data_IF_836444368492
#
_entry.id   IF_836444368492
#
_cell.length_a   1.000
_cell.length_b   1.000
_cell.length_c   1.000
_cell.angle_alpha   90.00
_cell.angle_beta   90.00
_cell.angle_gamma   90.00
#
_symmetry.space_group_name_H-M   'P 1'
#
loop_
_entity.id
_entity.type
_entity.pdbx_description
1 polymer ?
#
# COMPACT_ATOMS: atom_id res chain seq x y z
N UNK A 1 15.80 -16.72 -9.94
CA UNK A 1 14.55 -15.89 -9.25
C UNK A 1 15.05 -14.49 -8.58
N UNK A 2 13.98 -13.53 -8.89
CA UNK A 2 14.36 -12.41 -8.45
C UNK A 2 13.93 -12.63 -6.54
N UNK A 3 14.61 -12.05 -5.66
CA UNK A 3 14.76 -11.97 -4.11
C UNK A 3 13.51 -11.09 -3.83
N UNK A 4 12.16 -11.09 -3.28
CA UNK A 4 11.57 -10.13 -2.38
C UNK A 4 12.13 -9.59 -1.07
N UNK A 5 12.81 -8.17 -1.61
CA UNK A 5 13.34 -7.75 -0.46
C UNK A 5 12.77 -7.43 0.94
N UNK A 6 11.38 -8.03 1.30
CA UNK A 6 10.83 -7.82 2.02
C UNK A 6 10.10 -9.32 2.80
N UNK A 7 10.62 -10.44 2.19
CA UNK A 7 10.09 -11.76 2.33
C UNK A 7 10.19 -11.78 3.57
N UNK A 8 10.30 -11.72 4.74
CA UNK A 8 10.94 -11.79 6.07
C UNK A 8 10.02 -11.20 7.11
N UNK A 9 9.62 -10.34 6.37
CA UNK A 9 8.73 -9.20 7.25
C UNK A 9 7.49 -8.96 6.97
N UNK A 10 7.10 -9.26 5.32
CA UNK A 10 5.61 -8.73 4.67
C UNK A 10 4.93 -10.02 5.05
N UNK A 11 3.55 -9.54 5.68
CA UNK A 11 2.96 -10.88 5.54
C UNK A 11 2.06 -11.58 4.29
N UNK A 12 2.05 -11.52 3.64
CA UNK A 12 1.57 -11.31 2.24
C UNK A 12 1.47 -12.47 1.27
N UNK A 13 2.95 -12.69 1.63
CA UNK A 13 3.46 -14.15 0.66
C UNK A 13 3.86 -15.30 1.05
N UNK A 14 3.12 -16.36 0.83
CA UNK A 14 3.74 -17.87 1.82
C UNK A 14 5.07 -18.51 0.92
N UNK A 15 5.05 -18.81 -0.91
CA UNK A 15 5.82 -18.97 -1.60
C UNK A 15 6.83 -18.35 -2.26
N UNK A 16 7.23 -16.97 -2.06
CA UNK A 16 7.72 -16.05 -2.64
C UNK A 16 9.26 -16.38 -3.33
N UNK A 17 9.67 -17.16 -2.39
CA UNK A 17 10.86 -17.34 -1.93
C UNK A 17 11.17 -18.50 -2.36
N UNK A 18 10.38 -19.28 -2.82
CA UNK A 18 10.23 -21.04 -3.96
C UNK A 18 10.23 -20.67 -5.01
N UNK A 19 11.41 -21.64 -5.65
CA UNK A 19 11.28 -21.34 -6.73
C UNK A 19 9.76 -22.17 -7.59
N UNK A 20 10.02 -21.24 -8.32
CA UNK A 20 7.80 -21.11 -9.33
C UNK A 20 7.70 -22.81 -9.96
N UNK A 21 8.81 -23.54 -10.75
CA UNK A 21 8.64 -24.92 -10.71
C UNK A 21 8.29 -25.57 -9.42
N UNK A 22 8.76 -25.60 -8.49
CA UNK A 22 8.50 -26.20 -7.08
C UNK A 22 6.85 -25.90 -6.77
N UNK A 23 6.51 -24.51 -6.73
CA UNK A 23 5.89 -23.95 -6.17
C UNK A 23 4.33 -25.05 -7.05
N UNK A 24 4.47 -25.14 -8.54
CA UNK A 24 3.67 -25.63 -9.85
C UNK A 24 3.30 -27.04 -8.80
N UNK A 25 4.90 -27.98 -8.59
CA UNK A 25 4.69 -29.38 -8.10
C UNK A 25 4.28 -29.43 -6.74
N UNK A 26 4.68 -28.52 -5.73
CA UNK A 26 3.78 -29.10 -4.88
C UNK A 26 2.41 -28.92 -4.51
N UNK A 27 2.00 -27.65 -5.34
CA UNK A 27 0.68 -27.71 -5.65
C UNK A 27 -0.36 -28.76 -6.43
N UNK A 28 0.46 -29.42 -7.25
CA UNK A 28 -0.24 -30.60 -8.20
C UNK A 28 0.30 -31.91 -7.08
N UNK A 29 0.58 -32.23 -6.60
CA UNK A 29 0.92 -33.15 -5.69
C UNK A 29 -0.21 -32.54 -4.42
N UNK A 30 -0.50 -31.58 -4.30
CA UNK A 30 -1.30 -31.44 -3.17
C UNK A 30 -2.95 -31.35 -3.50
N UNK A 31 -3.49 -31.10 -4.64
CA UNK A 31 -4.47 -31.68 -5.44
C UNK A 31 -4.50 -32.92 -5.55
N UNK A 32 -3.24 -33.53 -6.00
CA UNK A 32 -3.66 -35.58 -6.22
C UNK A 32 -4.16 -36.02 -4.59
N UNK A 33 -3.23 -35.63 -3.51
CA UNK A 33 -3.73 -36.28 -2.31
C UNK A 33 -5.18 -35.48 -1.51
N UNK A 34 -5.84 -34.30 -1.82
CA UNK A 34 -6.78 -33.94 -1.86
C UNK A 34 -8.32 -34.90 -2.05
N UNK A 35 -7.80 -35.21 -3.85
CA UNK A 35 -8.81 -35.72 -4.27
C UNK A 35 -8.58 -37.79 -4.34
N UNK A 36 -7.37 -37.91 -3.59
CA UNK A 36 -7.29 -39.19 -3.76
C UNK A 36 -8.43 -40.00 -3.20
N UNK A 37 -9.65 -40.11 -2.64
CA UNK A 37 -10.62 -40.83 -2.20
C UNK A 37 -11.89 -40.28 -2.90
N UNK A 38 -12.01 -39.28 -3.55
CA UNK A 38 -12.92 -39.34 -4.63
C UNK A 38 -12.87 -39.04 -6.07
N UNK A 39 -11.39 -39.22 -6.51
CA UNK A 39 -11.65 -38.88 -8.08
C UNK A 39 -10.79 -40.26 -8.53
N UNK A 40 -10.52 -40.64 -9.67
CA UNK A 40 -9.75 -41.83 -10.66
C UNK A 40 -8.48 -40.87 -10.26
N UNK A 41 -7.11 -41.26 -10.54
CA UNK A 41 -6.00 -39.89 -10.83
C UNK A 41 -5.99 -39.91 -12.22
N UNK A 42 -6.58 -40.55 -13.38
CA UNK A 42 -6.60 -40.40 -14.59
C UNK A 42 -7.66 -39.05 -14.95
N UNK A 43 -8.62 -38.29 -13.54
CA UNK A 43 -9.45 -37.59 -13.77
C UNK A 43 -8.42 -36.14 -13.64
N UNK A 44 -7.25 -36.19 -12.97
CA UNK A 44 -6.59 -35.19 -12.90
C UNK A 44 -5.86 -34.86 -13.71
N UNK A 45 -5.85 -33.18 -14.40
CA UNK A 45 -4.74 -32.67 -15.46
C UNK A 45 -3.44 -32.09 -14.71
N UNK A 46 -2.58 -31.90 -15.50
CA UNK A 46 -1.08 -31.33 -14.70
C UNK A 46 -1.80 -30.19 -14.91
N UNK A 47 -1.23 -29.26 -13.55
CA UNK A 47 -1.37 -27.82 -13.19
C UNK A 47 -0.95 -26.35 -14.59
N UNK A 48 -1.83 -25.81 -14.70
CA UNK A 48 -1.57 -24.85 -15.72
C UNK A 48 -0.74 -23.56 -14.89
N UNK A 49 0.72 -23.24 -14.89
CA UNK A 49 1.53 -22.51 -14.73
C UNK A 49 0.99 -21.13 -15.77
N UNK A 50 1.57 -20.40 -15.13
CA UNK A 50 1.57 -18.85 -15.43
C UNK A 50 3.15 -19.11 -16.17
N UNK A 51 3.44 -17.92 -17.27
CA UNK A 51 4.52 -17.76 -17.89
C UNK A 51 5.41 -16.83 -17.32
N UNK A 52 5.09 -15.54 -16.93
CA UNK A 52 5.42 -14.48 -15.94
C UNK A 52 4.52 -14.63 -14.58
N UNK A 53 4.72 -15.48 -13.55
CA UNK A 53 4.31 -15.61 -12.14
C UNK A 53 5.03 -14.14 -11.54
N UNK A 54 5.17 -12.85 -12.06
CA UNK A 54 5.23 -11.81 -10.84
C UNK A 54 3.87 -10.90 -11.74
N UNK A 55 3.85 -9.61 -10.82
CA UNK A 55 2.77 -8.34 -11.26
C UNK A 55 1.59 -9.21 -11.27
N UNK A 56 1.15 -9.84 -11.16
CA UNK A 56 0.21 -10.75 -11.10
C UNK A 56 -1.11 -10.23 -10.50
N UNK A 57 -1.00 -9.53 -9.33
CA UNK A 57 -2.06 -9.34 -7.99
C UNK A 57 -2.49 -8.32 -8.54
N UNK A 58 -3.98 -8.18 -9.07
CA UNK A 58 -4.93 -7.18 -9.49
C UNK A 58 -5.55 -6.11 -8.69
N UNK A 59 -5.78 -6.75 -7.79
CA UNK A 59 -6.64 -6.22 -6.42
C UNK A 59 -5.15 -6.06 -5.21
N UNK A 60 -5.18 -4.78 -4.77
CA UNK A 60 -3.95 -4.49 -3.91
C UNK A 60 -4.50 -3.78 -2.50
N UNK A 61 -4.44 -4.09 -1.26
CA UNK A 61 -5.07 -3.38 -0.66
C UNK A 61 -4.14 -2.88 0.08
N UNK A 62 -3.61 -1.66 0.09
CA UNK A 62 -2.53 -1.27 1.32
C UNK A 62 -3.28 -0.37 2.67
N UNK A 63 -2.62 -0.49 3.73
CA UNK A 63 -2.95 0.30 4.53
C UNK A 63 -1.75 1.74 4.49
N UNK A 64 -2.39 3.04 5.35
CA UNK A 64 -1.41 4.15 5.61
C UNK A 64 -1.41 4.41 7.09
N UNK A 65 -0.26 4.43 7.53
CA UNK A 65 -0.10 4.53 8.78
C UNK A 65 1.03 6.12 8.72
N UNK A 66 1.10 6.60 10.30
CA UNK A 66 2.35 7.05 9.89
C UNK A 66 3.48 6.69 10.83
N UNK A 67 4.78 7.15 9.79
CA UNK A 67 5.99 6.76 9.80
C UNK A 67 6.87 7.99 10.98
N UNK A 68 8.16 7.99 11.24
CA UNK A 68 9.03 8.40 11.49
C UNK A 68 8.49 9.63 11.85
N UNK A 69 9.00 10.37 12.39
CA UNK A 69 9.44 11.93 12.70
C UNK A 69 10.01 12.54 11.65
N UNK A 70 10.11 13.18 10.22
CA UNK A 70 10.49 13.98 9.83
C UNK A 70 11.26 15.24 10.37
N UNK A 71 12.96 14.87 10.43
CA UNK A 71 13.47 16.65 10.88
C UNK A 71 13.65 17.33 10.26
N UNK A 72 12.48 18.73 10.90
CA UNK A 72 12.24 19.91 9.92
C UNK A 72 13.81 20.23 9.83
N UNK A 73 13.75 20.57 8.54
CA UNK A 73 15.20 21.24 8.20
C UNK A 73 15.41 22.93 8.94
N UNK A 74 15.89 22.94 9.81
CA UNK A 74 16.55 23.81 10.09
C UNK A 74 16.88 24.92 9.47
N UNK A 75 16.67 25.13 8.61
CA UNK A 75 17.05 26.55 7.48
C UNK A 75 15.83 26.86 7.01
N UNK A 76 15.04 27.99 8.24
CA UNK A 76 14.80 28.98 7.63
C UNK A 76 15.49 30.42 8.50
N UNK A 77 16.66 30.72 7.56
CA UNK A 77 17.39 31.89 8.30
C UNK A 77 16.59 33.06 8.78
N UNK A 78 16.74 33.30 10.19
CA UNK A 78 15.71 34.47 10.44
C UNK A 78 16.58 35.68 10.00
N UNK A 79 15.97 36.21 8.90
CA UNK A 79 15.83 37.61 8.86
C UNK A 79 15.37 38.46 9.74
N UNK A 80 16.52 38.76 10.64
CA UNK A 80 16.69 40.26 11.64
C UNK A 80 16.10 41.52 10.67
N UNK A 81 14.41 41.44 11.02
CA UNK A 81 13.97 42.58 10.90
C UNK A 81 13.52 42.71 12.22
N UNK A 82 13.40 44.50 13.10
CA UNK A 82 13.37 45.14 13.40
C UNK A 82 11.51 45.11 12.87
N UNK A 83 10.66 45.22 14.15
CA UNK A 83 10.32 46.06 14.26
C UNK A 83 8.75 45.83 15.19
N UNK A 84 8.79 45.88 16.29
CA UNK A 84 7.22 45.94 17.17
C UNK A 84 5.84 46.53 16.96
N UNK A 85 5.10 45.63 16.64
CA UNK A 85 3.47 46.07 17.57
C UNK A 85 2.73 44.96 17.31
N UNK A 86 2.34 44.81 19.13
CA UNK A 86 1.15 43.79 18.95
C UNK A 86 0.18 43.19 18.56
N UNK A 87 0.12 41.59 17.89
CA UNK A 87 -1.08 41.17 17.57
C UNK A 87 -1.12 40.05 18.11
N UNK A 88 -1.56 39.23 19.32
CA UNK A 88 -1.97 37.80 20.01
C UNK A 88 -2.40 37.43 18.73
N UNK A 89 -1.72 36.58 17.53
CA UNK A 89 -2.15 35.74 16.98
C UNK A 89 -1.50 34.59 17.10
N UNK A 90 -2.20 33.61 18.16
CA UNK A 90 -2.25 31.87 18.62
C UNK A 90 -1.11 31.49 17.48
N UNK A 91 0.17 31.62 17.36
CA UNK A 91 0.70 30.46 16.28
C UNK A 91 0.45 29.12 16.98
N UNK A 92 -0.99 28.37 15.90
CA UNK A 92 -1.12 27.30 15.65
C UNK A 92 0.24 26.45 16.03
N UNK A 93 0.46 25.74 16.58
CA UNK A 93 2.02 24.91 16.88
C UNK A 93 1.71 24.33 15.52
N UNK A 94 2.69 24.20 14.53
CA UNK A 94 2.47 23.13 13.26
C UNK A 94 2.96 21.53 13.67
N UNK A 95 1.71 20.84 13.83
CA UNK A 95 2.27 19.46 13.88
C UNK A 95 3.25 19.30 13.66
N UNK A 96 4.23 18.20 14.03
CA UNK A 96 5.93 17.58 13.16
C UNK A 96 5.44 16.96 12.05
N UNK A 97 5.81 17.30 10.50
CA UNK A 97 5.65 16.60 9.59
C UNK A 97 6.23 14.88 10.22
N UNK A 98 5.55 14.15 9.57
CA UNK A 98 5.78 12.49 10.08
C UNK A 98 6.04 11.90 8.36
N UNK A 99 6.88 10.65 8.12
CA UNK A 99 6.46 10.29 6.99
C UNK A 99 5.57 9.50 7.23
N UNK A 100 4.58 8.93 5.89
CA UNK A 100 3.67 8.36 5.81
C UNK A 100 4.13 6.91 4.70
N UNK A 101 3.95 5.99 5.65
CA UNK A 101 3.55 4.64 5.17
C UNK A 101 2.55 4.30 4.36
N UNK A 102 2.90 3.26 3.33
CA UNK A 102 1.80 2.54 3.17
C UNK A 102 2.55 1.02 2.42
N UNK A 103 1.75 -0.22 1.80
CA UNK A 103 2.39 -1.21 1.81
C UNK A 103 1.35 -1.91 2.07
N UNK A 104 2.14 -3.34 2.99
CA UNK A 104 1.76 -4.64 3.55
C UNK A 104 1.56 -4.43 4.92
N UNK A 105 0.95 -5.52 5.86
CA UNK A 105 1.08 -5.57 7.46
C UNK A 105 2.75 -6.63 7.54
N UNK A 106 2.92 -6.26 8.53
CA UNK A 106 3.68 -7.67 8.98
C UNK A 106 2.94 -8.54 9.56
N UNK A 107 3.43 -9.78 9.11
CA UNK A 107 2.55 -10.82 9.98
C UNK A 107 2.37 -10.91 11.15
N UNK A 108 0.98 -11.56 11.40
CA UNK A 108 0.09 -11.10 12.89
C UNK A 108 0.65 -9.84 13.56
N UNK A 109 0.46 -8.61 12.83
CA UNK A 109 0.81 -7.23 13.51
C UNK A 109 0.01 -6.20 12.81
N UNK A 110 -0.25 -4.61 13.15
CA UNK A 110 -1.02 -3.55 12.19
C UNK A 110 0.67 -3.04 12.00
N UNK A 111 1.75 -3.46 12.33
CA UNK A 111 2.75 -2.45 11.59
C UNK A 111 3.22 -2.68 10.11
N UNK A 112 3.58 -1.76 9.27
CA UNK A 112 3.28 -1.80 8.04
C UNK A 112 4.64 -1.57 7.36
N UNK A 113 5.17 -2.49 6.70
CA UNK A 113 6.11 -3.20 5.93
C UNK A 113 6.12 -2.58 3.68
N UNK A 114 6.99 -0.95 3.80
CA UNK A 114 6.44 -0.29 2.31
C UNK A 114 7.26 -1.94 1.86
N UNK A 115 5.68 -2.13 0.54
CA UNK A 115 5.91 -3.00 -0.75
C UNK A 115 6.22 -2.04 -2.17
N UNK A 116 7.17 -1.01 -2.06
CA UNK A 116 7.30 -0.19 -3.04
C UNK A 116 8.14 -1.86 -4.87
N UNK A 117 9.18 -2.40 -3.83
CA UNK A 117 9.61 -3.51 -4.69
C UNK A 117 8.62 -4.80 -4.67
N UNK A 118 7.74 -4.78 -4.14
CA UNK A 118 6.50 -6.13 -4.39
C UNK A 118 6.41 -6.35 -5.50
N UNK A 119 6.93 -8.18 -5.30
CA UNK A 119 7.12 -8.66 -7.41
C UNK A 119 5.89 -8.77 -7.51
N UNK A 120 5.06 -9.30 -6.67
CA UNK A 120 3.70 -9.67 -7.00
C UNK A 120 2.49 -9.03 -7.40
N UNK A 121 2.34 -7.45 -7.29
CA UNK A 121 1.34 -6.62 -7.30
C UNK A 121 1.50 -5.97 -8.69
N UNK A 122 0.35 -5.31 -8.77
CA UNK A 122 -0.04 -4.86 -10.35
C UNK A 122 1.41 -3.68 -9.93
N UNK A 123 1.63 -3.30 -11.16
CA UNK A 123 2.88 -2.26 -11.47
C UNK A 123 1.44 -0.67 -11.28
N UNK A 124 0.93 -0.60 -11.89
CA UNK A 124 -0.51 0.46 -11.97
C UNK A 124 -1.16 0.57 -10.55
N UNK A 125 -1.18 -0.80 -9.99
CA UNK A 125 -1.80 0.04 -8.24
C UNK A 125 -0.40 0.24 -7.57
N UNK A 126 0.27 -0.28 -7.42
CA UNK A 126 2.11 0.09 -6.63
C UNK A 126 1.82 2.08 -6.88
N UNK A 127 2.10 2.16 -8.10
CA UNK A 127 1.91 3.83 -8.34
C UNK A 127 0.44 4.47 -7.83
N UNK A 128 -0.37 4.05 -7.85
CA UNK A 128 -1.71 4.79 -7.75
C UNK A 128 -1.54 4.48 -6.01
N UNK A 129 -0.93 3.63 -5.54
CA UNK A 129 -1.03 3.71 -3.88
C UNK A 129 0.26 4.69 -3.19
N UNK A 130 1.11 4.41 -3.75
CA UNK A 130 2.08 6.14 -3.97
C UNK A 130 1.90 7.30 -4.26
N UNK A 131 1.36 7.64 -5.56
CA UNK A 131 0.60 8.80 -5.61
C UNK A 131 -0.52 9.04 -4.84
N UNK A 132 -1.54 8.60 -4.04
CA UNK A 132 -2.27 8.38 -2.72
C UNK A 132 -1.37 8.94 -1.88
N UNK A 133 -0.26 8.23 -1.18
CA UNK A 133 0.44 8.84 -0.22
C UNK A 133 0.84 10.07 -0.55
N UNK A 134 1.49 10.60 -1.51
CA UNK A 134 1.93 11.41 -1.90
C UNK A 134 1.29 12.90 -1.80
N UNK A 135 -0.05 12.65 -2.22
CA UNK A 135 -1.01 13.64 -1.84
C UNK A 135 -1.31 14.19 -0.77
N UNK A 136 -1.82 12.99 0.05
CA UNK A 136 -1.92 13.33 1.47
C UNK A 136 -1.69 14.33 2.50
N UNK A 137 -0.26 14.75 2.29
CA UNK A 137 0.40 16.20 2.95
C UNK A 137 -0.34 17.28 2.30
N UNK A 138 -0.35 17.21 1.09
CA UNK A 138 -1.01 18.53 -0.25
C UNK A 138 -2.52 18.43 0.64
N UNK A 139 -3.12 17.89 0.75
CA UNK A 139 -4.44 17.85 1.02
C UNK A 139 -5.29 18.10 2.50
N UNK A 140 -3.80 17.62 3.13
CA UNK A 140 -3.68 18.01 5.29
C UNK A 140 -4.91 16.60 5.40
N UNK A 141 -4.29 15.36 4.55
CA UNK A 141 -5.16 14.15 4.93
C UNK A 141 -4.13 13.39 5.64
N UNK A 142 -4.90 13.14 7.31
CA UNK A 142 -3.68 12.37 7.71
C UNK A 142 -3.85 11.18 7.71
N UNK A 143 -2.58 10.06 8.00
CA UNK A 143 -2.71 8.92 7.73
C UNK A 143 -3.34 8.04 8.79
N UNK A 144 -4.60 7.00 8.63
CA UNK A 144 -5.39 6.47 10.33
C UNK A 144 -3.82 5.72 11.01
N UNK A 145 -4.69 5.70 12.42
CA UNK A 145 -3.62 5.11 13.30
C UNK A 145 -4.50 4.20 14.20
N UNK A 146 -3.93 3.27 13.99
CA UNK A 146 -5.18 1.93 14.82
C UNK A 146 -4.96 2.18 16.04
N UNK A 147 -4.03 2.39 16.96
CA UNK A 147 -3.46 2.14 18.44
C UNK A 147 -4.90 3.41 18.98
N UNK A 148 -4.79 4.51 18.13
CA UNK A 148 -5.71 5.55 19.07
C UNK A 148 -6.85 5.92 18.37
N UNK A 149 -7.66 4.84 17.18
CA UNK A 149 -8.65 5.37 16.49
C UNK A 149 -8.81 6.60 15.37
N UNK A 150 -7.23 7.59 14.96
CA UNK A 150 -7.25 8.55 15.44
C UNK A 150 -6.79 8.75 13.21
N UNK A 151 -6.90 9.85 12.90
CA UNK A 151 -6.37 10.15 11.43
C UNK A 151 -7.43 9.56 10.64
N UNK A 152 -7.18 10.22 8.89
CA UNK A 152 -8.13 10.04 8.29
C UNK A 152 -8.47 8.54 6.98
N UNK A 153 -6.96 8.80 6.54
CA UNK A 153 -7.52 7.35 5.20
C UNK A 153 -6.62 6.26 6.07
N UNK A 154 -7.27 4.85 5.68
CA UNK A 154 -7.31 4.17 6.82
C UNK A 154 -6.35 3.22 5.23
N UNK A 155 -6.94 3.18 4.25
CA UNK A 155 -6.68 1.96 3.31
C UNK A 155 -6.92 2.80 1.61
N UNK A 156 -6.10 2.39 0.79
CA UNK A 156 -6.50 2.11 -0.78
C UNK A 156 -6.38 0.91 -1.32
N UNK A 157 -8.07 0.48 -1.93
CA UNK A 157 -7.85 -0.41 -2.60
C UNK A 157 -7.94 0.14 -4.10
N UNK A 158 -7.05 -1.03 -4.86
CA UNK A 158 -6.94 -0.57 -6.31
C UNK A 158 -6.71 -1.88 -6.72
N UNK A 159 -8.09 -2.08 -7.57
CA UNK A 159 -8.06 -2.87 -8.69
C UNK A 159 -8.10 -2.64 -10.10
N UNK A 160 -7.07 -3.73 -10.79
CA UNK A 160 -6.37 -3.41 -12.29
C UNK A 160 -7.26 -4.32 -13.07
N UNK A 161 -7.71 -3.99 -14.10
CA UNK A 161 -8.71 -5.07 -15.22
C UNK A 161 -7.38 -5.80 -15.90
N UNK A 162 -7.44 -7.02 -15.65
CA UNK A 162 -6.43 -7.27 -16.65
C UNK A 162 -6.52 -7.01 -18.35
N UNK A 163 -7.53 -7.42 -18.57
CA UNK A 163 -8.26 -7.08 -19.95
C UNK A 163 -9.17 -6.04 -20.74
N UNK A 164 -9.13 -5.36 -19.49
CA UNK A 164 -9.89 -4.22 -19.95
C UNK A 164 -9.12 -2.99 -19.53
N UNK A 165 -7.97 -2.95 -18.80
CA UNK A 165 -6.82 -1.66 -18.31
C UNK A 165 -7.99 -0.68 -17.39
N UNK A 166 -8.80 -1.07 -17.35
CA UNK A 166 -9.30 -0.11 -16.45
C UNK A 166 -9.32 -0.48 -15.04
N UNK A 167 -9.21 0.84 -14.18
CA UNK A 167 -8.85 0.97 -12.91
C UNK A 167 -9.44 1.56 -12.26
N UNK A 168 -9.83 0.72 -10.54
CA UNK A 168 -10.89 1.06 -9.56
C UNK A 168 -10.08 1.57 -8.19
N UNK A 169 -10.16 2.27 -8.08
CA UNK A 169 -9.79 3.28 -6.40
C UNK A 169 -11.29 3.39 -5.76
N UNK A 170 -10.74 2.90 -4.60
CA UNK A 170 -11.84 3.09 -3.34
C UNK A 170 -10.78 3.47 -2.38
N UNK A 171 -11.32 4.24 -1.75
CA UNK A 171 -10.18 5.12 -0.47
C UNK A 171 -10.88 4.67 0.87
N UNK A 172 -10.17 3.51 1.48
CA UNK A 172 -11.42 3.95 2.94
C UNK A 172 -11.08 4.83 4.10
N UNK A 173 -12.01 5.41 4.65
CA UNK A 173 -12.01 6.34 5.40
C UNK A 173 -12.81 6.57 6.73
N UNK A 174 -12.04 7.14 7.45
CA UNK A 174 -12.08 6.56 9.16
C UNK A 174 -13.29 7.98 9.35
N UNK A 175 -14.25 8.69 8.25
CA UNK A 175 -15.22 9.76 8.86
C UNK A 175 -16.00 9.60 7.37
N UNK A 176 -16.98 10.16 7.24
CA UNK A 176 -18.14 10.48 6.25
C UNK A 176 -17.80 11.38 5.36
N UNK A 177 -16.94 12.60 5.78
CA UNK A 177 -16.66 14.08 5.16
C UNK A 177 -15.18 13.88 4.92
N UNK A 178 -14.82 13.52 3.51
CA UNK A 178 -13.78 14.04 2.84
C UNK A 178 -13.55 15.48 2.51
N UNK A 179 -12.86 16.12 2.94
CA UNK A 179 -12.87 17.88 2.51
C UNK A 179 -11.87 17.31 1.29
N UNK A 180 -12.34 18.58 0.17
CA UNK A 180 -11.23 19.04 -0.87
C UNK A 180 -11.69 17.67 -1.48
N UNK A 181 -12.34 16.61 -1.73
CA UNK A 181 -12.62 15.26 -2.35
C UNK A 181 -12.55 15.04 -3.59
N UNK A 182 -13.11 16.10 -4.06
CA UNK A 182 -13.08 16.42 -5.76
C UNK A 182 -12.03 16.45 -6.17
N UNK A 183 -11.33 17.95 -5.70
CA UNK A 183 -9.22 18.17 -5.94
C UNK A 183 -8.55 17.26 -5.56
N UNK A 184 -8.93 16.45 -4.69
CA UNK A 184 -7.40 15.34 -4.64
C UNK A 184 -8.33 14.27 -5.23
N UNK A 185 -8.91 13.64 -5.94
CA UNK A 185 -9.73 12.76 -6.85
C UNK A 185 -9.39 13.42 -8.61
N UNK A 186 -9.49 14.22 -8.66
CA UNK A 186 -8.96 15.24 -9.95
C UNK A 186 -7.48 14.91 -9.72
N UNK A 187 -6.56 15.53 -8.89
CA UNK A 187 -5.50 15.24 -8.72
C UNK A 187 -4.60 14.50 -8.75
N UNK A 188 -5.31 12.80 -8.23
CA UNK A 188 -5.13 11.53 -8.48
C UNK A 188 -4.69 11.18 -9.76
N UNK A 189 -6.42 11.45 -10.58
CA UNK A 189 -6.85 10.84 -12.04
C UNK A 189 -5.47 11.39 -12.83
N UNK A 190 -5.36 12.69 -12.70
CA UNK A 190 -4.09 13.70 -13.75
C UNK A 190 -2.83 12.90 -13.39
N UNK A 191 -2.55 12.06 -11.99
CA UNK A 191 -0.74 11.80 -11.96
C UNK A 191 -1.11 10.51 -12.32
N UNK A 192 -1.80 9.56 -12.28
CA UNK A 192 -2.44 8.03 -13.05
C UNK A 192 -2.62 8.26 -14.06
#
# INVERSE_FOLDING_TARGET
APVCPVERECGACQHVGVPYAQQLASKDTRVAELFADVADASALRPILGMDEPYCYRNKVVSPYAPGRKLQGSANARAGKGRDARGGRDGKRAQKPRREILCGMYAAGSHRIVPTDGCLIENEEAKRIIRTVRDLMPRFGIEPYREDSGTGFLRHAVVRVGHTSGEILVTLVTNGRAFPASRAFCRELVRRC
#
